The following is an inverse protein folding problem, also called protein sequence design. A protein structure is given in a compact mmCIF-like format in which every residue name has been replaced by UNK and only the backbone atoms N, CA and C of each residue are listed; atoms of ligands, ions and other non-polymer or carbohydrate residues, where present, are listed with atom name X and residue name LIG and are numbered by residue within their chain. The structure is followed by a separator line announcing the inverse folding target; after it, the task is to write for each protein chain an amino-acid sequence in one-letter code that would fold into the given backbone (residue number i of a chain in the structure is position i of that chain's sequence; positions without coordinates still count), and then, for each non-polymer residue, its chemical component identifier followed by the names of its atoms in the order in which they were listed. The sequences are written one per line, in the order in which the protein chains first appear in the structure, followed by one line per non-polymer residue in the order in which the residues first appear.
data_IF_091765702522
#
_entry.id   IF_091765702522
#
_cell.length_a   1.000
_cell.length_b   1.000
_cell.length_c   1.000
_cell.angle_alpha   90.00
_cell.angle_beta   90.00
_cell.angle_gamma   90.00
#
_symmetry.space_group_name_H-M   'P 1'
#
loop_
_entity.id
_entity.type
_entity.pdbx_description
1 polymer ?
#
# COMPACT_ATOMS: atom_id res chain seq x y z
N UNK A 1 0.02 -14.75 -18.08
CA UNK A 1 1.01 -14.47 -16.86
C UNK A 1 0.93 -14.88 -15.61
N UNK A 2 -0.19 -14.89 -15.07
CA UNK A 2 -0.43 -15.01 -13.75
C UNK A 2 -1.08 -16.75 -13.67
N UNK A 3 -1.27 -17.58 -14.73
CA UNK A 3 -1.77 -18.74 -14.83
C UNK A 3 -0.45 -19.69 -14.52
N UNK A 4 0.85 -19.52 -14.81
CA UNK A 4 2.00 -19.75 -14.12
C UNK A 4 1.93 -19.54 -12.60
N UNK A 5 1.76 -20.79 -11.94
CA UNK A 5 1.85 -21.00 -10.64
C UNK A 5 2.63 -20.22 -9.98
N UNK A 6 4.36 -20.15 -9.82
CA UNK A 6 5.56 -19.41 -9.42
C UNK A 6 5.23 -17.89 -9.78
N UNK A 7 4.72 -17.25 -10.84
CA UNK A 7 4.40 -15.63 -11.02
C UNK A 7 3.33 -15.32 -10.79
N UNK A 8 2.13 -16.58 -10.40
CA UNK A 8 0.82 -16.54 -9.26
C UNK A 8 1.27 -15.84 -7.76
N UNK A 9 2.07 -16.87 -7.07
CA UNK A 9 2.72 -16.57 -5.86
C UNK A 9 3.28 -15.52 -5.77
N UNK A 10 4.15 -15.44 -6.55
CA UNK A 10 5.38 -13.93 -6.30
C UNK A 10 4.50 -12.83 -6.35
N UNK A 11 3.60 -12.68 -7.02
CA UNK A 11 2.70 -11.39 -7.11
C UNK A 11 2.03 -11.21 -5.88
N UNK A 12 1.15 -12.25 -5.79
CA UNK A 12 0.75 -12.52 -4.61
C UNK A 12 1.87 -12.00 -2.87
N UNK A 13 2.54 -12.46 -2.84
CA UNK A 13 3.64 -12.16 -1.77
C UNK A 13 4.36 -10.63 -1.86
N UNK A 14 4.44 -10.27 -3.43
CA UNK A 14 4.63 -9.10 -3.47
C UNK A 14 3.92 -7.78 -3.24
N UNK A 15 2.92 -7.71 -2.99
CA UNK A 15 1.34 -7.44 -2.83
C UNK A 15 1.06 -7.01 -1.45
N UNK A 16 1.21 -8.29 -0.94
CA UNK A 16 0.79 -8.90 0.41
C UNK A 16 2.16 -7.76 1.48
N UNK A 17 3.23 -7.93 1.15
CA UNK A 17 4.42 -7.56 1.52
C UNK A 17 4.03 -6.16 1.45
N UNK A 18 3.95 -5.42 0.01
CA UNK A 18 3.79 -3.57 0.04
C UNK A 18 2.71 -3.51 0.74
N UNK A 19 1.86 -4.20 0.88
CA UNK A 19 0.40 -3.45 2.52
C UNK A 19 0.61 -3.56 3.45
N UNK A 20 1.80 -4.58 3.65
CA UNK A 20 2.55 -4.32 5.11
C UNK A 20 3.56 -3.41 5.72
N UNK A 21 4.18 -3.19 4.12
CA UNK A 21 5.30 -2.33 3.96
C UNK A 21 4.50 -1.03 4.17
N UNK A 22 3.78 -0.52 3.68
CA UNK A 22 2.78 0.83 3.40
C UNK A 22 2.25 1.05 4.71
N UNK A 23 1.72 0.46 5.67
CA UNK A 23 1.39 0.25 6.80
C UNK A 23 2.47 0.56 7.74
N UNK A 24 3.48 -0.35 7.76
CA UNK A 24 4.59 0.31 8.76
C UNK A 24 5.11 1.49 8.45
N UNK A 25 5.20 2.09 7.36
CA UNK A 25 6.29 3.41 6.67
C UNK A 25 4.80 4.67 7.65
N UNK A 26 3.60 4.05 7.41
CA UNK A 26 2.19 5.54 8.17
C UNK A 26 3.02 5.26 9.59
N UNK A 27 2.66 4.22 10.36
CA UNK A 27 3.31 4.47 11.68
C UNK A 27 4.27 4.84 11.54
N UNK A 28 5.89 4.35 11.50
CA UNK A 28 6.65 5.21 11.62
C UNK A 28 6.92 6.29 11.51
N UNK A 29 6.15 7.14 10.19
CA UNK A 29 6.38 8.48 9.83
C UNK A 29 5.54 9.21 11.36
N UNK A 30 4.30 8.69 11.60
CA UNK A 30 3.68 9.02 12.95
C UNK A 30 4.57 9.04 14.07
N UNK A 31 5.25 8.33 15.06
CA UNK A 31 6.18 8.11 15.58
C UNK A 31 7.57 8.83 15.07
N UNK A 32 7.95 8.98 14.33
CA UNK A 32 8.73 10.43 13.91
C UNK A 32 8.33 11.87 13.76
N UNK A 33 7.24 11.54 13.46
CA UNK A 33 6.27 13.14 13.74
C UNK A 33 6.03 13.62 15.10
N UNK A 34 5.72 12.54 16.23
CA UNK A 34 5.58 13.21 17.16
C UNK A 34 6.59 13.13 18.30
N UNK A 35 7.79 12.62 17.80
CA UNK A 35 9.18 12.52 18.68
C UNK A 35 9.91 14.27 18.17
N UNK A 36 9.43 14.54 17.24
CA UNK A 36 10.36 15.83 16.65
C UNK A 36 10.13 16.88 17.28
N UNK A 37 9.28 17.49 18.30
CA UNK A 37 9.44 18.50 18.84
C UNK A 37 10.27 18.25 20.30
N UNK A 38 10.54 17.11 20.65
CA UNK A 38 12.07 16.95 21.46
C UNK A 38 13.01 16.99 21.29
N UNK A 39 13.15 17.41 19.98
CA UNK A 39 14.65 16.85 19.50
C UNK A 39 15.80 17.90 19.65
N UNK A 40 17.15 18.26 19.88
CA UNK A 40 17.90 19.26 19.41
C UNK A 40 17.54 19.97 18.30
N UNK A 41 18.11 20.37 17.66
CA UNK A 41 18.06 21.03 15.80
C UNK A 41 18.67 20.24 14.65
N UNK A 42 19.96 19.74 15.68
CA UNK A 42 20.81 19.28 14.66
C UNK A 42 20.60 17.64 14.04
N UNK A 43 19.47 17.16 15.12
CA UNK A 43 18.69 15.90 15.13
C UNK A 43 17.86 16.07 14.24
N UNK A 44 16.98 16.76 14.53
CA UNK A 44 15.72 17.76 13.30
C UNK A 44 16.36 17.31 11.92
N UNK A 45 17.39 18.23 11.70
CA UNK A 45 17.94 17.94 10.15
C UNK A 45 18.25 16.47 9.58
N UNK A 46 18.83 15.34 10.26
CA UNK A 46 18.82 14.74 9.64
C UNK A 46 17.61 12.95 9.73
N UNK A 47 16.55 13.55 11.11
CA UNK A 47 15.57 13.52 11.20
C UNK A 47 14.74 13.45 9.69
N UNK A 48 14.46 14.69 9.62
CA UNK A 48 13.77 15.14 7.96
C UNK A 48 14.40 14.65 6.43
N UNK A 49 15.61 13.98 6.56
CA UNK A 49 15.89 12.95 5.22
C UNK A 49 15.40 11.65 5.35
N UNK A 50 15.07 11.44 6.90
CA UNK A 50 15.04 9.93 7.01
C UNK A 50 13.67 9.57 6.62
N UNK A 51 12.82 11.35 7.54
CA UNK A 51 11.44 10.95 7.46
C UNK A 51 10.81 10.93 5.85
N UNK A 52 11.92 11.71 4.78
CA UNK A 52 11.60 11.62 3.47
C UNK A 52 11.64 10.69 2.48
N UNK A 53 12.80 9.89 3.20
CA UNK A 53 13.20 8.14 2.95
C UNK A 53 11.71 7.41 3.19
N UNK A 54 11.70 7.59 4.16
CA UNK A 54 10.56 6.35 4.65
C UNK A 54 9.00 6.89 3.92
N UNK A 55 8.86 8.24 3.61
CA UNK A 55 8.07 8.74 2.82
C UNK A 55 7.73 8.56 1.38
N UNK A 56 9.35 8.46 0.62
CA UNK A 56 8.93 7.67 -0.63
C UNK A 56 9.17 6.19 -0.82
N UNK A 57 9.47 5.31 0.01
CA UNK A 57 9.55 3.98 0.11
C UNK A 57 7.76 3.26 0.33
N UNK A 58 7.05 4.60 1.17
CA UNK A 58 5.45 4.88 0.87
C UNK A 58 4.70 4.65 -0.06
N UNK A 59 5.37 5.59 -0.88
CA UNK A 59 4.50 5.95 -2.28
C UNK A 59 5.27 4.39 -2.96
N UNK A 60 6.37 4.14 -3.08
CA UNK A 60 6.78 2.69 -4.41
C UNK A 60 6.04 1.60 -3.44
N UNK A 61 5.81 1.70 -2.45
CA UNK A 61 4.50 0.51 -1.91
C UNK A 61 3.60 0.37 -2.30
N UNK A 62 2.44 1.60 -2.06
CA UNK A 62 1.93 1.72 -2.77
C UNK A 62 1.60 1.33 -4.45
N UNK A 63 2.76 1.71 -4.95
CA UNK A 63 2.89 1.64 -6.60
C UNK A 63 2.57 0.03 -7.08
N UNK A 64 4.00 -0.62 -6.17
CA UNK A 64 3.80 -2.26 -6.11
C UNK A 64 2.80 -3.20 -6.01
N UNK A 65 1.30 -2.25 -4.60
CA UNK A 65 0.31 -2.46 -4.34
C UNK A 65 -0.68 -2.67 -5.84
N UNK A 66 -0.64 -1.46 -6.12
CA UNK A 66 -1.54 -0.69 -6.87
C UNK A 66 -1.29 -1.79 -8.68
N UNK A 67 -0.16 -2.29 -8.81
CA UNK A 67 0.29 -2.48 -9.75
C UNK A 67 -0.24 -4.05 -10.41
N UNK A 68 0.73 -4.86 -8.94
CA UNK A 68 0.50 -5.97 -8.22
C UNK A 68 -1.05 -6.35 -8.32
N UNK A 69 -2.22 -5.80 -7.74
CA UNK A 69 -3.59 -5.96 -7.61
C UNK A 69 -4.28 -5.59 -9.04
N UNK A 70 -3.61 -4.66 -9.86
CA UNK A 70 -4.52 -4.93 -10.52
C UNK A 70 -4.16 -6.04 -11.75
N UNK A 71 -3.24 -6.47 -11.40
CA UNK A 71 -2.71 -8.17 -12.23
C UNK A 71 -3.70 -9.08 -11.84
N UNK A 72 -3.94 -8.71 -10.41
CA UNK A 72 -4.82 -9.83 -9.99
C UNK A 72 -5.89 -9.54 -10.55
N UNK A 73 -6.64 -8.09 -10.69
CA UNK A 73 -8.09 -8.00 -11.41
C UNK A 73 -8.23 -8.12 -12.60
N UNK A 74 -6.82 -8.50 -13.37
CA UNK A 74 -7.34 -8.71 -14.96
C UNK A 74 -7.59 -10.48 -15.31
N UNK A 75 -6.17 -10.94 -14.22
CA UNK A 75 -6.01 -12.42 -14.67
C UNK A 75 -7.52 -13.31 -14.00
N UNK A 76 -8.01 -12.14 -12.58
CA UNK A 76 -9.75 -13.27 -12.59
C UNK A 76 -10.48 -12.83 -13.13
N UNK A 77 -10.85 -11.70 -13.68
CA UNK A 77 -12.06 -11.20 -14.90
C UNK A 77 -11.67 -12.47 -16.07
N UNK A 78 -10.87 -12.67 -16.42
CA UNK A 78 -10.36 -13.88 -17.52
C UNK A 78 -10.47 -15.04 -17.56
N UNK A 79 -9.98 -15.51 -15.76
CA UNK A 79 -10.75 -16.68 -15.78
C UNK A 79 -11.97 -17.26 -14.94
N UNK A 80 -12.49 -16.03 -14.71
CA UNK A 80 -14.23 -16.55 -13.39
C UNK A 80 -14.97 -16.75 -14.69
N UNK A 81 -16.00 -17.81 -14.37
CA UNK A 81 -17.10 -17.99 -14.90
C UNK A 81 -18.22 -16.44 -14.92
N UNK A 82 -19.07 -16.33 -15.77
CA UNK A 82 -20.08 -15.09 -15.78
C UNK A 82 -20.95 -14.92 -14.66
N UNK A 83 -21.19 -16.13 -14.09
CA UNK A 83 -22.07 -16.56 -13.25
C UNK A 83 -21.21 -15.83 -11.64
N UNK A 84 -19.99 -16.56 -11.57
CA UNK A 84 -19.37 -16.41 -10.44
C UNK A 84 -19.11 -15.00 -10.31
N UNK A 85 -18.15 -14.33 -11.33
CA UNK A 85 -18.23 -12.51 -11.66
C UNK A 85 -19.40 -11.91 -11.07
N UNK A 86 -20.49 -12.64 -11.18
CA UNK A 86 -22.15 -11.51 -10.84
C UNK A 86 -22.18 -11.65 -9.44
N UNK A 87 -21.76 -13.09 -8.92
CA UNK A 87 -22.02 -12.92 -7.42
C UNK A 87 -20.94 -12.15 -6.25
N UNK A 88 -19.30 -11.80 -6.84
CA UNK A 88 -18.23 -11.42 -6.51
C UNK A 88 -18.31 -10.35 -6.62
N UNK A 89 -19.34 -9.77 -7.44
CA UNK A 89 -19.30 -8.02 -7.83
C UNK A 89 -19.34 -7.16 -6.87
N UNK A 90 -20.41 -7.38 -6.17
CA UNK A 90 -20.45 -6.34 -5.24
C UNK A 90 -19.81 -6.74 -4.07
N UNK A 91 -19.12 -7.59 -3.57
CA UNK A 91 -18.46 -7.64 -2.57
C UNK A 91 -16.56 -7.29 -2.98
N UNK A 92 -16.08 -7.47 -4.25
CA UNK A 92 -15.29 -6.53 -4.71
C UNK A 92 -15.49 -5.05 -4.93
N UNK A 93 -16.19 -4.95 -5.36
CA UNK A 93 -16.70 -2.97 -5.30
C UNK A 93 -16.54 -2.39 -4.10
N UNK A 94 -17.07 -3.04 -3.15
CA UNK A 94 -16.92 -2.75 -1.64
C UNK A 94 -15.66 -2.93 -1.07
N UNK A 95 -14.80 -4.02 -1.18
CA UNK A 95 -13.49 -4.03 -1.14
C UNK A 95 -12.73 -2.87 -1.31
N UNK A 96 -13.35 -2.46 -2.58
CA UNK A 96 -11.75 -1.49 -3.14
C UNK A 96 -12.30 -0.07 -2.65
N UNK A 97 -13.41 0.10 -2.76
CA UNK A 97 -14.05 1.31 -2.04
C UNK A 97 -13.49 1.74 -0.54
N UNK A 98 -13.54 0.46 0.10
CA UNK A 98 -12.90 0.22 1.66
C UNK A 98 -11.25 0.05 1.61
N UNK A 99 -10.78 0.03 0.82
CA UNK A 99 -9.53 -0.03 0.84
C UNK A 99 -8.86 1.48 -0.03
N UNK A 100 -9.18 1.88 -0.80
CA UNK A 100 -9.04 3.56 -1.77
C UNK A 100 -9.51 4.70 -0.37
N UNK A 101 -10.43 4.35 0.55
CA UNK A 101 -10.61 4.94 2.08
C UNK A 101 -9.57 5.24 2.98
N UNK A 102 -9.22 3.38 3.12
CA UNK A 102 -7.89 3.39 3.96
C UNK A 102 -6.39 3.80 3.64
N UNK A 103 -6.35 3.39 2.63
CA UNK A 103 -4.77 3.68 1.46
C UNK A 103 -5.26 5.31 0.99
N UNK A 104 -6.09 5.54 0.60
CA UNK A 104 -6.04 7.13 0.36
C UNK A 104 -5.85 7.83 1.32
N UNK A 105 -6.75 7.83 2.47
CA UNK A 105 -7.05 8.58 3.96
C UNK A 105 -5.22 8.34 4.47
N UNK A 106 -4.75 7.17 4.83
CA UNK A 106 -3.42 6.54 5.57
C UNK A 106 -2.71 7.96 4.77
N UNK A 107 -2.13 7.23 3.37
CA UNK A 107 -1.41 7.66 2.62
C UNK A 107 -1.75 10.00 2.85
N UNK A 108 -3.02 9.83 2.53
CA UNK A 108 -2.64 11.67 3.21
C UNK A 108 -2.42 12.09 4.18
N UNK A 109 -2.72 11.37 5.29
CA UNK A 109 -2.63 11.47 6.88
C UNK A 109 -0.98 11.54 6.68
N UNK A 110 -0.28 10.72 6.00
CA UNK A 110 1.18 10.30 6.21
C UNK A 110 1.73 11.44 5.57
N UNK A 111 1.30 12.18 4.36
CA UNK A 111 1.81 13.12 3.81
C UNK A 111 1.59 14.89 5.11
N UNK A 112 0.79 14.30 5.81
CA UNK A 112 0.67 15.89 6.93
C UNK A 112 1.49 15.87 8.08
N UNK A 113 2.35 14.31 8.11
CA UNK A 113 3.84 14.46 9.52
C UNK A 113 4.68 14.26 8.38
N UNK A 114 5.07 14.40 7.25
CA UNK A 114 6.48 14.67 6.92
C UNK A 114 6.41 16.10 6.60
#
# INVERSE_FOLDING_TARGET
MLANPYVRVSNNFLHDMATGTWAACVLVLWVLARERAEMPSVTIAALGDATHSVWLLLLVALVVLTVTGALRLFYWRSTTAPDELKAKRRALVVKHVAFLVIYGGGTWWAWTLV
#
